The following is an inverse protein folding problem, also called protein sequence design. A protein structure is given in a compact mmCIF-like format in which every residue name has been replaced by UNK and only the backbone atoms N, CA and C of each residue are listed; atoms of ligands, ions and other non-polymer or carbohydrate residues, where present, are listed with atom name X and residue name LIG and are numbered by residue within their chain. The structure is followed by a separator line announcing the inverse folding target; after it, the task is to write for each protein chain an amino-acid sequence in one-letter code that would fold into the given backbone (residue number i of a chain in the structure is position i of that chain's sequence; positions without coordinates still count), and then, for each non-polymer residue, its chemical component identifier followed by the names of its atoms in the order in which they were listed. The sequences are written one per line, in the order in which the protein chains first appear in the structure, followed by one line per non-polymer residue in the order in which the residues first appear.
data_IF_326565894936
#
_entry.id   IF_326565894936
#
_cell.length_a   1.000
_cell.length_b   1.000
_cell.length_c   1.000
_cell.angle_alpha   90.00
_cell.angle_beta   90.00
_cell.angle_gamma   90.00
#
_symmetry.space_group_name_H-M   'P 1'
#
loop_
_entity.id
_entity.type
_entity.pdbx_description
1 polymer ?
#
# COMPACT_ATOMS: atom_id res chain seq x y z
N UNK A 1 10.50 -6.15 10.06
CA UNK A 1 9.69 -6.62 10.55
C UNK A 1 9.45 -6.32 12.23
N UNK A 2 8.31 -5.74 12.73
CA UNK A 2 7.76 -5.70 14.60
C UNK A 2 7.51 -6.73 14.84
N UNK A 3 8.00 -7.25 15.81
CA UNK A 3 7.63 -8.54 17.06
C UNK A 3 6.88 -7.76 18.06
N UNK A 4 6.03 -8.46 18.78
CA UNK A 4 5.06 -8.05 20.02
C UNK A 4 5.17 -9.14 21.02
N UNK A 5 6.26 -8.99 21.86
CA UNK A 5 6.44 -9.50 22.47
C UNK A 5 5.63 -9.65 23.97
N UNK A 6 5.02 -10.73 24.77
CA UNK A 6 4.23 -10.83 25.64
C UNK A 6 5.22 -11.89 26.82
N UNK A 7 5.93 -11.19 27.81
CA UNK A 7 6.70 -11.92 28.59
C UNK A 7 7.93 -12.68 27.81
N UNK A 8 8.34 -14.17 27.63
CA UNK A 8 9.59 -14.50 26.71
C UNK A 8 9.13 -14.84 25.54
N UNK A 9 7.76 -14.93 25.25
CA UNK A 9 7.13 -15.44 23.75
C UNK A 9 6.82 -14.27 22.92
N UNK A 10 6.72 -14.54 21.57
CA UNK A 10 6.67 -13.85 20.49
C UNK A 10 4.87 -14.05 20.69
N UNK A 11 4.05 -12.87 20.59
CA UNK A 11 2.60 -12.95 20.46
C UNK A 11 2.14 -12.84 18.96
N UNK A 12 2.53 -11.92 18.01
CA UNK A 12 2.71 -11.73 16.80
C UNK A 12 3.96 -10.93 16.21
N UNK A 13 3.90 -11.16 14.85
CA UNK A 13 5.14 -9.93 14.09
C UNK A 13 3.93 -9.62 12.89
N UNK A 14 4.51 -8.66 12.94
CA UNK A 14 4.29 -7.80 11.58
C UNK A 14 5.23 -7.55 10.45
N UNK A 15 4.74 -7.67 9.27
CA UNK A 15 5.82 -7.12 8.29
C UNK A 15 5.75 -5.25 8.52
N UNK A 16 6.78 -4.47 8.73
CA UNK A 16 6.69 -3.33 8.21
C UNK A 16 6.74 -2.57 6.65
N UNK A 17 7.23 -3.88 5.84
CA UNK A 17 6.50 -3.00 4.58
C UNK A 17 5.50 -3.35 4.07
N UNK A 18 4.33 -4.03 5.25
CA UNK A 18 2.93 -3.40 5.08
C UNK A 18 2.14 -2.41 5.47
N UNK A 19 3.01 -1.74 6.03
CA UNK A 19 2.49 -0.55 6.97
C UNK A 19 2.87 0.66 5.93
N UNK A 20 1.70 1.28 5.50
CA UNK A 20 1.40 2.13 4.32
C UNK A 20 1.57 3.86 4.92
N UNK A 21 1.17 3.63 6.27
CA UNK A 21 1.12 4.98 6.86
C UNK A 21 1.34 5.03 8.54
N UNK A 22 1.98 5.80 9.75
CA UNK A 22 1.87 5.42 10.99
C UNK A 22 1.89 7.27 11.34
N UNK A 23 0.76 7.54 12.35
CA UNK A 23 0.64 8.47 13.15
C UNK A 23 0.47 8.15 14.61
N UNK A 24 0.86 9.31 15.50
CA UNK A 24 0.35 9.62 16.60
C UNK A 24 -0.97 10.31 16.76
N UNK A 25 -1.64 8.93 17.94
CA UNK A 25 -3.22 9.22 18.38
C UNK A 25 -3.03 9.86 19.81
N UNK A 26 -2.67 11.30 20.08
CA UNK A 26 -2.82 11.51 21.34
C UNK A 26 -1.20 11.65 21.64
N UNK A 27 -0.50 11.42 23.27
CA UNK A 27 0.75 11.18 23.24
C UNK A 27 1.16 9.81 23.45
N UNK A 28 0.58 8.82 23.83
CA UNK A 28 0.82 7.33 23.92
C UNK A 28 0.79 6.70 22.88
N UNK A 29 -0.37 6.72 21.67
CA UNK A 29 -0.63 6.18 21.17
C UNK A 29 -0.21 5.73 19.59
N UNK A 30 0.26 4.99 18.91
CA UNK A 30 0.93 4.90 17.84
C UNK A 30 0.59 3.88 16.81
N UNK A 31 -0.33 4.55 15.65
CA UNK A 31 -1.18 3.92 14.65
C UNK A 31 -0.46 3.51 13.68
N UNK A 32 -0.76 2.22 13.09
CA UNK A 32 -0.32 1.73 11.74
C UNK A 32 -1.44 1.37 11.04
N UNK A 33 -1.21 1.95 9.80
CA UNK A 33 -2.24 1.94 8.69
C UNK A 33 -1.57 1.01 7.53
N UNK A 34 -2.33 -0.40 6.65
CA UNK A 34 -1.44 -1.37 6.51
C UNK A 34 -2.26 -1.04 4.95
N UNK A 35 -1.52 -1.62 3.92
CA UNK A 35 -1.60 -1.27 2.14
C UNK A 35 -2.81 -1.99 2.40
N UNK A 36 -4.20 -0.76 1.92
CA UNK A 36 -5.17 -1.98 1.30
C UNK A 36 -5.21 -2.30 -0.08
N UNK A 37 -5.23 -3.56 -0.78
CA UNK A 37 -5.11 -4.31 -1.83
C UNK A 37 -6.92 -3.85 -2.49
N UNK A 38 -6.95 -3.37 -3.72
CA UNK A 38 -7.90 -2.60 -4.33
C UNK A 38 -8.52 -3.96 -4.93
N UNK A 39 -8.31 -4.75 -4.63
CA UNK A 39 -8.52 -6.19 -5.45
C UNK A 39 -9.52 -6.59 -4.71
N UNK A 40 -11.19 -7.34 -5.09
CA UNK A 40 -11.53 -8.33 -4.51
C UNK A 40 -11.40 -9.21 -3.64
N UNK A 41 -10.48 -9.92 -3.83
CA UNK A 41 -9.87 -11.03 -3.12
C UNK A 41 -9.46 -11.12 -1.76
N UNK A 42 -8.76 -9.53 -1.83
CA UNK A 42 -9.04 -8.78 0.03
C UNK A 42 -9.46 -8.52 0.47
N UNK A 43 -11.04 -8.64 -0.38
CA UNK A 43 -12.63 -8.54 0.70
C UNK A 43 -12.81 -10.10 0.75
N UNK A 44 -12.11 -11.23 0.22
CA UNK A 44 -12.90 -12.47 0.42
C UNK A 44 -12.28 -12.68 2.10
N UNK A 45 -10.90 -12.71 2.60
CA UNK A 45 -10.31 -12.48 3.86
C UNK A 45 -10.56 -11.46 5.08
N UNK A 46 -10.77 -11.38 6.07
CA UNK A 46 -10.32 -10.70 7.12
C UNK A 46 -8.95 -10.12 6.96
N UNK A 47 -9.09 -8.84 6.58
CA UNK A 47 -7.39 -8.05 6.20
C UNK A 47 -7.63 -7.05 7.23
N UNK A 48 -6.13 -7.40 7.65
CA UNK A 48 -5.57 -5.68 9.03
C UNK A 48 -5.68 -4.73 8.26
N UNK A 49 -6.65 -3.77 8.86
CA UNK A 49 -6.30 -2.10 7.89
C UNK A 49 -5.28 -1.36 8.27
N UNK A 50 -5.95 -1.64 9.87
CA UNK A 50 -4.92 -0.42 11.19
C UNK A 50 -4.99 -1.73 12.65
N UNK A 51 -3.82 -0.86 12.80
CA UNK A 51 -3.04 -1.28 14.38
C UNK A 51 -2.81 -0.20 15.19
N UNK A 52 -2.96 -0.25 16.26
CA UNK A 52 -3.00 1.06 17.55
C UNK A 52 -2.29 0.10 18.49
N UNK A 53 -0.98 0.71 18.84
CA UNK A 53 -0.31 0.36 20.23
C UNK A 53 -0.15 1.34 21.28
N UNK A 54 -0.36 1.30 22.50
CA UNK A 54 -0.23 1.99 23.48
C UNK A 54 0.92 2.11 23.81
N UNK A 55 2.07 3.12 23.76
CA UNK A 55 3.37 2.98 24.52
C UNK A 55 3.25 4.04 25.87
N UNK A 56 3.84 3.05 26.92
CA UNK A 56 3.70 3.65 28.21
C UNK A 56 4.82 5.07 28.40
N UNK A 57 4.84 6.10 29.38
CA UNK A 57 5.84 7.03 29.15
C UNK A 57 6.98 6.13 29.74
N UNK A 58 6.77 5.08 31.20
CA UNK A 58 7.37 4.30 31.26
C UNK A 58 8.53 3.16 30.73
N UNK A 59 8.12 2.84 29.50
CA UNK A 59 8.68 2.15 28.14
C UNK A 59 10.19 2.11 28.12
N UNK A 60 10.76 1.07 28.66
CA UNK A 60 12.10 0.50 28.84
C UNK A 60 12.90 0.80 27.21
N UNK A 61 12.67 0.08 26.01
CA UNK A 61 12.50 -0.16 24.89
C UNK A 61 12.72 0.99 23.66
N UNK A 62 11.71 1.53 24.47
CA UNK A 62 11.30 3.25 23.29
C UNK A 62 11.90 4.31 24.36
N UNK A 63 12.69 4.60 25.11
CA UNK A 63 13.66 5.47 26.02
C UNK A 63 12.94 7.20 25.10
N UNK A 64 12.40 8.13 25.31
CA UNK A 64 12.00 9.13 25.01
C UNK A 64 12.14 9.99 26.10
N UNK A 65 12.13 11.66 26.09
CA UNK A 65 12.50 12.62 26.87
C UNK A 65 11.26 13.92 27.01
N UNK A 66 10.95 15.19 27.42
CA UNK A 66 9.81 15.46 27.12
C UNK A 66 8.96 16.23 26.33
N UNK A 67 10.28 16.54 25.32
CA UNK A 67 9.99 17.17 23.97
C UNK A 67 9.91 15.54 23.30
N UNK A 68 10.19 14.56 23.07
CA UNK A 68 10.06 13.88 22.38
C UNK A 68 9.58 12.10 23.18
N UNK A 69 8.47 11.58 23.34
CA UNK A 69 8.13 11.21 24.27
C UNK A 69 8.20 9.62 23.52
N UNK A 70 8.21 8.62 24.76
CA UNK A 70 8.36 7.10 24.06
C UNK A 70 7.51 6.77 23.14
N UNK A 71 6.42 7.25 22.52
CA UNK A 71 5.65 7.16 21.41
C UNK A 71 6.04 7.57 20.43
N UNK A 72 6.86 8.47 20.39
CA UNK A 72 7.31 9.22 18.88
C UNK A 72 8.68 8.69 18.61
N UNK A 73 9.22 8.14 19.60
CA UNK A 73 10.56 6.97 19.34
C UNK A 73 10.49 6.16 18.67
N UNK A 74 9.11 5.14 18.99
CA UNK A 74 8.72 4.18 18.62
C UNK A 74 8.21 5.02 17.30
N UNK A 75 7.34 5.54 16.97
CA UNK A 75 6.62 6.18 15.61
C UNK A 75 8.11 6.04 14.70
N UNK A 76 8.73 6.77 15.07
CA UNK A 76 10.03 7.68 14.07
C UNK A 76 10.66 6.54 13.59
N UNK A 77 10.84 5.32 14.68
CA UNK A 77 11.61 3.90 14.59
C UNK A 77 10.66 2.84 13.40
N UNK A 78 9.11 3.02 13.54
CA UNK A 78 8.62 2.66 12.58
C UNK A 78 8.85 3.40 11.05
N UNK A 79 8.78 4.51 10.98
CA UNK A 79 8.64 5.58 10.17
C UNK A 79 10.18 5.50 9.61
N UNK A 80 11.33 4.71 9.95
CA UNK A 80 12.80 4.37 8.98
C UNK A 80 13.32 2.87 8.72
N UNK A 81 12.16 2.00 9.08
CA UNK A 81 12.12 0.66 9.15
C UNK A 81 10.69 0.37 8.13
N UNK A 82 9.85 1.09 8.27
CA UNK A 82 8.06 0.96 6.94
C UNK A 82 8.19 1.80 6.08
N UNK A 83 8.16 1.53 5.17
CA UNK A 83 8.00 2.19 3.31
C UNK A 83 7.16 3.61 3.80
N UNK A 84 7.53 4.55 5.00
CA UNK A 84 6.09 5.27 5.88
C UNK A 84 7.06 6.72 5.60
N UNK A 85 7.68 6.70 4.61
CA UNK A 85 7.93 8.22 4.24
C UNK A 85 7.25 8.88 3.12
N UNK A 86 6.90 10.08 2.53
CA UNK A 86 6.57 10.80 1.25
C UNK A 86 7.16 10.51 0.46
N UNK A 87 7.69 9.50 0.54
CA UNK A 87 8.07 7.99 -0.60
C UNK A 87 8.22 7.22 0.20
N UNK A 88 7.28 6.39 -0.41
CA UNK A 88 7.28 4.70 -0.42
C UNK A 88 7.18 4.19 -1.39
N UNK A 89 8.78 3.51 -1.46
CA UNK A 89 9.45 2.93 -2.45
C UNK A 89 9.40 4.22 -3.90
N UNK A 90 10.31 4.83 -3.77
CA UNK A 90 10.52 5.63 -5.13
C UNK A 90 10.49 4.53 -6.26
N UNK A 91 9.41 5.12 -7.14
CA UNK A 91 8.57 4.14 -8.35
C UNK A 91 9.84 3.67 -8.87
N UNK A 92 10.10 2.32 -9.34
CA UNK A 92 11.23 2.13 -9.90
C UNK A 92 11.04 2.66 -11.93
N UNK A 93 10.25 2.98 -12.08
CA UNK A 93 9.68 3.96 -13.00
C UNK A 93 8.19 4.33 -12.97
N UNK A 94 8.00 5.77 -13.37
CA UNK A 94 6.84 6.16 -13.40
C UNK A 94 6.26 6.38 -15.17
N UNK A 95 5.05 6.04 -15.50
CA UNK A 95 4.77 6.48 -16.87
C UNK A 95 3.49 7.56 -16.46
N UNK A 96 3.94 8.87 -16.54
CA UNK A 96 2.62 9.45 -16.51
C UNK A 96 1.66 9.80 -17.68
N UNK A 97 0.42 10.10 -17.46
CA UNK A 97 -0.56 10.80 -18.59
C UNK A 97 -1.10 9.19 -18.79
N UNK A 98 -0.89 8.17 -18.79
CA UNK A 98 -1.61 7.12 -19.54
C UNK A 98 -3.10 6.90 -19.65
N UNK A 99 -3.04 6.90 -20.98
CA UNK A 99 -5.10 6.64 -21.07
C UNK A 99 -5.37 5.56 -20.56
N UNK A 100 -5.89 5.23 -19.59
CA UNK A 100 -6.54 4.12 -19.26
C UNK A 100 -7.92 4.04 -19.77
N UNK A 101 -8.31 3.43 -20.89
CA UNK A 101 -10.09 2.66 -21.21
C UNK A 101 -10.81 2.13 -20.21
N UNK A 102 -10.29 1.48 -19.31
CA UNK A 102 -11.06 0.58 -18.17
C UNK A 102 -10.25 0.34 -16.93
N UNK A 103 -10.52 1.03 -15.96
CA UNK A 103 -11.24 1.40 -15.63
C UNK A 103 -10.91 3.48 -16.05
N UNK A 104 -11.83 3.51 -16.60
CA UNK A 104 -11.86 5.19 -17.20
C UNK A 104 -10.96 6.00 -17.22
N UNK A 105 -10.00 6.66 -16.89
CA UNK A 105 -9.64 7.75 -16.76
C UNK A 105 -7.84 7.90 -17.07
N UNK A 106 -7.25 9.30 -16.52
CA UNK A 106 -5.70 9.18 -16.96
C UNK A 106 -5.12 9.12 -15.84
N UNK A 107 -4.07 8.19 -15.55
CA UNK A 107 -3.43 7.77 -14.82
C UNK A 107 -2.22 8.23 -14.22
N UNK A 108 -0.64 8.20 -13.49
CA UNK A 108 0.06 7.79 -13.61
C UNK A 108 0.39 6.82 -13.01
N UNK A 109 1.23 5.92 -13.67
CA UNK A 109 1.65 4.16 -13.56
C UNK A 109 2.31 4.15 -13.05
N UNK A 110 3.12 3.74 -11.96
CA UNK A 110 4.25 3.89 -10.76
C UNK A 110 4.25 2.48 -10.85
N UNK A 111 5.45 1.87 -11.52
CA UNK A 111 6.03 0.71 -10.89
C UNK A 111 7.31 0.19 -9.45
N UNK A 112 6.41 -0.20 -8.64
CA UNK A 112 7.11 -0.53 -7.68
C UNK A 112 7.78 -2.08 -7.26
N UNK A 113 8.61 -2.67 -6.38
CA UNK A 113 9.73 -3.86 -6.53
C UNK A 113 8.40 -4.77 -6.02
N UNK A 114 7.41 -4.69 -5.65
CA UNK A 114 6.16 -5.46 -5.19
C UNK A 114 4.81 -5.61 -5.97
N UNK A 115 4.75 -4.06 -6.15
CA UNK A 115 2.92 -3.91 -7.05
C UNK A 115 3.48 -2.70 -7.68
N UNK A 116 2.31 -2.73 -8.34
CA UNK A 116 1.42 -1.81 -9.34
C UNK A 116 0.73 -0.56 -9.49
N UNK A 117 0.84 0.65 -8.94
CA UNK A 117 0.44 2.13 -8.38
C UNK A 117 -0.49 2.82 -9.70
N UNK A 118 -1.73 2.92 -9.88
CA UNK A 118 -2.36 3.59 -10.82
C UNK A 118 -2.70 4.75 -9.82
N UNK A 119 -1.92 5.79 -9.91
CA UNK A 119 -2.35 7.42 -9.63
C UNK A 119 -3.26 7.96 -10.59
N UNK A 120 -4.57 8.48 -9.90
CA UNK A 120 -5.50 9.16 -10.45
C UNK A 120 -5.88 10.09 -9.75
N UNK A 121 -6.48 11.18 -10.48
CA UNK A 121 -7.11 12.67 -10.00
C UNK A 121 -8.05 12.61 -8.78
N UNK A 122 -8.73 11.39 -8.84
CA UNK A 122 -10.12 10.96 -8.19
C UNK A 122 -9.80 9.68 -7.37
N UNK A 123 -9.14 8.67 -8.04
CA UNK A 123 -9.13 7.27 -6.97
C UNK A 123 -7.35 6.95 -7.57
N UNK A 124 -6.73 6.43 -6.70
CA UNK A 124 -5.71 5.58 -6.63
C UNK A 124 -5.86 4.26 -6.91
N UNK A 125 -5.05 3.50 -7.54
CA UNK A 125 -5.45 1.79 -7.17
C UNK A 125 -4.33 0.75 -6.65
N UNK A 126 -3.77 0.49 -5.75
CA UNK A 126 -2.80 -0.25 -5.75
C UNK A 126 -2.83 -1.58 -5.79
N UNK A 127 -2.17 -2.26 -6.61
CA UNK A 127 -2.25 -3.70 -7.02
C UNK A 127 -0.90 -4.74 -6.94
N UNK A 128 -0.87 -5.59 -6.32
CA UNK A 128 -0.12 -6.46 -6.13
C UNK A 128 0.05 -7.27 -7.50
N UNK A 129 1.45 -7.21 -7.99
CA UNK A 129 1.75 -8.35 -8.87
C UNK A 129 1.30 -9.60 -8.39
N UNK A 130 1.25 -10.08 -7.26
CA UNK A 130 0.30 -11.65 -7.16
C UNK A 130 -0.73 -11.72 -7.89
N UNK A 131 -1.77 -10.42 -8.07
CA UNK A 131 -3.36 -10.37 -8.75
C UNK A 131 -3.14 -10.38 -10.08
N UNK A 132 -1.65 -10.33 -11.04
CA UNK A 132 -1.58 -10.23 -12.02
C UNK A 132 -1.50 -11.57 -12.72
N UNK A 133 -2.76 -11.80 -13.79
CA UNK A 133 -2.65 -13.24 -13.93
C UNK A 133 -2.16 -13.33 -15.70
N UNK A 134 -2.21 -12.32 -16.31
CA UNK A 134 -2.03 -12.37 -17.77
C UNK A 134 -1.76 -10.29 -18.09
N UNK A 135 -0.95 -10.52 -18.97
CA UNK A 135 -0.40 -9.27 -19.81
C UNK A 135 -0.83 -9.55 -21.04
N UNK A 136 -1.63 -8.41 -21.53
CA UNK A 136 -1.61 -8.62 -23.81
C UNK A 136 -0.91 -7.97 -24.12
N UNK A 137 -0.25 -7.87 -25.28
CA UNK A 137 0.14 -6.48 -26.06
C UNK A 137 -0.61 -6.77 -27.50
N UNK A 138 -1.75 -5.85 -27.63
CA UNK A 138 -2.76 -5.59 -28.92
C UNK A 138 -2.18 -4.94 -29.64
N UNK A 139 -1.85 -4.64 -30.68
CA UNK A 139 -1.12 -3.43 -31.93
C UNK A 139 -2.42 -3.54 -32.43
N UNK A 140 -3.10 -2.19 -32.41
CA UNK A 140 -4.24 -2.06 -33.05
C UNK A 140 -4.20 -2.10 -34.67
N UNK A 141 -4.55 -2.68 -35.56
CA UNK A 141 -5.07 -2.65 -36.87
C UNK A 141 -5.48 -1.02 -37.48
N UNK A 142 -4.06 -0.43 -37.91
CA UNK A 142 -4.57 0.66 -38.91
C UNK A 142 -4.56 1.83 -37.98
N UNK A 143 -3.53 1.79 -37.00
CA UNK A 143 -3.86 2.90 -35.76
C UNK A 143 -2.06 2.87 -35.56
N UNK A 144 -1.36 3.76 -34.87
CA UNK A 144 -0.18 3.38 -34.31
C UNK A 144 -0.15 3.24 -32.75
N UNK A 145 -1.36 2.72 -32.53
CA UNK A 145 -1.78 2.18 -30.70
C UNK A 145 -1.43 0.96 -30.47
N UNK A 146 -1.00 0.68 -29.37
CA UNK A 146 -0.74 -0.55 -28.95
C UNK A 146 -1.45 -0.96 -27.59
N UNK A 147 -2.74 -1.79 -27.29
CA UNK A 147 -2.95 -1.40 -26.45
C UNK A 147 -2.38 -2.46 -25.30
N UNK A 148 -2.21 -2.39 -24.33
CA UNK A 148 -1.90 -3.05 -22.93
C UNK A 148 -3.06 -3.56 -22.23
N UNK A 149 -3.17 -4.89 -22.52
CA UNK A 149 -4.30 -5.73 -21.21
C UNK A 149 -3.56 -5.97 -20.07
N UNK A 150 -4.06 -5.58 -18.20
CA UNK A 150 -3.61 -6.53 -17.46
C UNK A 150 -4.58 -6.92 -17.49
N UNK A 151 -4.63 -8.33 -17.33
CA UNK A 151 -6.43 -9.56 -16.42
C UNK A 151 -5.33 -9.20 -14.98
N UNK A 152 -6.63 -8.94 -13.95
CA UNK A 152 -6.38 -9.47 -12.30
C UNK A 152 -7.30 -10.18 -12.13
N UNK A 153 -7.26 -11.21 -11.30
CA UNK A 153 -7.47 -12.58 -10.57
C UNK A 153 -7.13 -11.87 -9.04
N UNK A 154 -7.66 -11.81 -8.22
CA UNK A 154 -9.01 -11.04 -8.22
C UNK A 154 -9.18 -9.81 -8.91
N UNK A 155 -10.16 -8.91 -9.27
CA UNK A 155 -10.36 -7.77 -10.23
C UNK A 155 -10.46 -6.52 -9.09
N UNK A 156 -9.91 -5.30 -9.61
CA UNK A 156 -10.06 -3.81 -8.75
C UNK A 156 -11.50 -3.29 -8.45
N UNK A 157 -11.91 -2.76 -7.55
CA UNK A 157 -12.70 -2.54 -7.66
C UNK A 157 -12.97 -0.96 -7.16
N UNK A 158 -13.96 0.08 -8.06
CA UNK A 158 -13.98 1.03 -8.04
C UNK A 158 -15.87 1.58 -7.61
N UNK A 159 -15.74 1.90 -6.66
CA UNK A 159 -17.73 2.38 -6.01
C UNK A 159 -18.08 0.64 -6.38
N UNK A 160 -18.95 0.70 -6.87
CA UNK A 160 -19.83 -0.68 -6.58
C UNK A 160 -19.53 -1.73 -7.81
N UNK A 161 -18.32 -1.07 -8.73
CA UNK A 161 -17.73 -1.84 -10.14
C UNK A 161 -16.57 -2.41 -9.52
N UNK A 162 -16.86 -3.56 -10.52
CA UNK A 162 -15.41 -4.69 -10.43
C UNK A 162 -14.48 -4.66 -11.58
N UNK A 163 -13.35 -4.24 -12.10
CA UNK A 163 -12.60 -3.97 -13.19
C UNK A 163 -11.33 -5.36 -13.35
N UNK A 164 -11.88 -6.64 -13.53
CA UNK A 164 -10.74 -7.78 -14.31
C UNK A 164 -10.24 -7.16 -15.02
N UNK A 165 -10.16 -6.45 -16.17
CA UNK A 165 -9.09 -6.06 -17.19
C UNK A 165 -8.84 -4.82 -16.39
N UNK A 166 -7.41 -4.43 -16.33
CA UNK A 166 -7.14 -2.65 -17.20
C UNK A 166 -7.00 -3.08 -18.39
N UNK A 167 -7.19 -1.59 -19.07
CA UNK A 167 -7.14 -1.92 -20.51
C UNK A 167 -6.19 -0.53 -20.85
N UNK A 168 -5.10 -0.31 -20.58
CA UNK A 168 -4.25 1.11 -21.54
C UNK A 168 -4.43 1.00 -22.67
N UNK A 169 -4.37 2.43 -23.34
CA UNK A 169 -4.10 2.75 -25.41
C UNK A 169 -2.72 3.90 -24.58
#
# INVERSE_FOLDING_TARGET
MLAFMMGSKQAFEVSLADVSQTNLQGKNDVILEFHVDDTTGANEKDSLMEMSFHVPNSNTQFVGDENRPPAQVFRDKIMSMADVGAGGEDAVVTFDGIAILTPRGRYSVELHLSFLRLQGQANDFKIQYSSVVRLFLLPKSNQPHTFVIISLDPPIRKGQTLYPHIVMQ
#
